data_IF_879607179830
#
_entry.id   IF_879607179830
#
_cell.length_a   1.000
_cell.length_b   1.000
_cell.length_c   1.000
_cell.angle_alpha   90.00
_cell.angle_beta   90.00
_cell.angle_gamma   90.00
#
_symmetry.space_group_name_H-M   'P 1'
#
loop_
_entity.id
_entity.type
_entity.pdbx_description
1 polymer ?
#
# COMPACT_ATOMS: atom_id res chain seq x y z
N UNK A 1 -11.91 -17.71 2.94
CA UNK A 1 -10.50 -17.08 2.83
C UNK A 1 -9.91 -16.44 3.83
N UNK A 2 -9.37 -16.34 4.60
CA UNK A 2 -9.02 -15.50 5.54
C UNK A 2 -9.13 -13.97 5.30
N UNK A 3 -9.23 -13.54 6.69
CA UNK A 3 -9.22 -11.14 6.40
C UNK A 3 -7.84 -11.16 6.32
N UNK A 4 -7.47 -10.16 5.11
CA UNK A 4 -6.12 -10.04 5.03
C UNK A 4 -6.48 -7.89 5.87
N UNK A 5 -5.71 -7.95 6.70
CA UNK A 5 -5.34 -6.17 7.30
C UNK A 5 -4.42 -5.71 7.11
N UNK A 6 -4.08 -4.68 7.24
CA UNK A 6 -2.79 -3.45 7.54
C UNK A 6 -2.41 -4.19 8.64
N UNK A 7 -2.52 -4.90 9.87
CA UNK A 7 -2.26 -4.97 11.35
C UNK A 7 -1.92 -6.50 10.85
N UNK A 8 -1.91 -7.68 10.37
CA UNK A 8 -1.76 -8.88 10.15
C UNK A 8 -0.76 -8.64 9.03
N UNK A 9 -0.85 -7.84 8.21
CA UNK A 9 0.40 -7.97 6.94
C UNK A 9 1.84 -7.22 7.47
N UNK A 10 1.38 -6.36 8.82
CA UNK A 10 2.76 -5.37 9.48
C UNK A 10 3.20 -6.33 10.44
N UNK A 11 2.62 -7.14 11.33
CA UNK A 11 2.74 -8.92 12.02
C UNK A 11 3.56 -9.64 11.02
N UNK A 12 3.03 -10.06 9.84
CA UNK A 12 3.35 -11.06 9.31
C UNK A 12 5.25 -10.63 8.59
N UNK A 13 5.06 -8.93 7.85
CA UNK A 13 6.30 -8.53 7.66
C UNK A 13 7.81 -7.86 8.95
N UNK A 14 7.21 -8.17 9.96
CA UNK A 14 7.84 -7.66 10.84
C UNK A 14 8.63 -9.45 10.82
N UNK A 15 7.82 -10.43 11.16
CA UNK A 15 8.54 -11.88 11.54
C UNK A 15 9.24 -12.08 10.65
N UNK A 16 9.03 -11.48 9.01
CA UNK A 16 9.79 -11.75 8.13
C UNK A 16 10.86 -11.28 7.57
N UNK A 17 10.88 -9.92 7.88
CA UNK A 17 12.70 -9.26 8.26
C UNK A 17 13.47 -9.22 9.26
N UNK A 18 12.63 -9.40 9.69
CA UNK A 18 12.93 -9.09 11.26
C UNK A 18 14.11 -7.99 11.13
N UNK A 19 15.31 -7.79 12.30
CA UNK A 19 15.66 -6.72 12.74
C UNK A 19 16.91 -6.41 12.00
N UNK A 20 17.42 -7.50 10.87
CA UNK A 20 18.85 -7.95 10.05
C UNK A 20 18.37 -7.13 8.96
N UNK A 21 17.27 -6.44 7.80
CA UNK A 21 16.88 -5.88 7.13
C UNK A 21 17.12 -4.04 6.81
N UNK A 22 17.92 -3.82 6.50
CA UNK A 22 18.23 -2.45 6.36
C UNK A 22 17.22 -1.31 6.34
N UNK A 23 16.18 -0.43 6.72
CA UNK A 23 14.97 0.31 6.40
C UNK A 23 15.51 0.82 5.08
N UNK A 24 16.28 1.07 4.44
CA UNK A 24 17.22 2.09 3.27
C UNK A 24 17.01 1.13 2.30
N UNK A 25 17.93 -0.28 2.24
CA UNK A 25 17.21 -1.27 1.62
C UNK A 25 15.88 -1.52 0.99
N UNK A 26 15.01 -1.28 2.45
CA UNK A 26 13.22 -1.53 1.81
C UNK A 26 13.14 -0.45 1.05
N UNK A 27 13.41 0.84 1.90
CA UNK A 27 12.92 2.22 1.10
C UNK A 27 13.18 2.04 -0.64
N UNK A 28 14.54 1.16 -0.99
CA UNK A 28 15.33 1.33 -2.49
C UNK A 28 14.37 0.32 -3.41
N UNK A 29 13.75 -0.70 -2.45
CA UNK A 29 12.30 -1.45 -2.99
C UNK A 29 12.03 -0.80 -2.98
N UNK A 30 10.95 -0.45 -2.29
CA UNK A 30 9.52 0.82 -2.50
C UNK A 30 9.75 1.92 -3.84
N UNK A 31 10.48 2.51 -3.76
CA UNK A 31 11.30 3.41 -5.42
C UNK A 31 11.16 2.74 -6.61
N UNK A 32 11.73 1.21 -6.63
CA UNK A 32 11.69 0.71 -7.73
C UNK A 32 9.98 -0.25 -7.71
N UNK A 33 9.40 -0.29 -6.97
CA UNK A 33 8.19 -0.61 -6.87
C UNK A 33 7.22 0.51 -7.76
N UNK A 34 7.56 1.45 -7.19
CA UNK A 34 7.01 2.79 -7.93
C UNK A 34 7.27 3.26 -9.46
N UNK A 35 8.34 2.91 -9.49
CA UNK A 35 8.85 3.05 -10.66
C UNK A 35 8.49 2.02 -11.93
N UNK A 36 8.28 0.98 -11.81
CA UNK A 36 7.22 -0.02 -12.58
C UNK A 36 5.79 0.17 -11.83
N UNK A 37 5.36 0.73 -11.49
CA UNK A 37 3.81 1.36 -11.25
C UNK A 37 3.87 2.80 -12.71
N UNK A 38 4.87 3.26 -12.57
CA UNK A 38 4.69 4.61 -13.13
C UNK A 38 5.04 4.64 -14.98
N UNK A 39 5.94 3.32 -15.16
CA UNK A 39 6.02 2.64 -16.18
C UNK A 39 4.67 1.92 -17.32
N UNK A 40 3.90 1.25 -16.22
CA UNK A 40 2.84 0.73 -16.70
C UNK A 40 1.83 1.33 -17.11
N UNK A 41 1.47 2.61 -15.58
CA UNK A 41 0.97 3.72 -16.18
C UNK A 41 1.31 4.53 -17.71
N UNK A 42 2.16 4.74 -17.95
CA UNK A 42 2.70 5.53 -18.95
C UNK A 42 2.70 4.58 -20.68
N UNK A 43 2.92 3.34 -20.47
CA UNK A 43 2.80 2.41 -21.84
C UNK A 43 0.74 2.43 -22.00
N UNK A 44 0.41 2.31 -20.96
CA UNK A 44 -1.18 2.35 -20.92
C UNK A 44 -1.48 3.78 -21.35
N UNK A 45 -1.27 4.99 -21.20
CA UNK A 45 -1.81 6.24 -21.63
C UNK A 45 -1.48 6.32 -22.99
N UNK A 46 0.05 5.95 -23.47
CA UNK A 46 0.45 6.05 -24.48
C UNK A 46 0.15 5.24 -25.52
N UNK A 47 -0.47 4.11 -25.74
CA UNK A 47 -1.34 2.88 -26.44
C UNK A 47 0.45 2.58 -27.75
N UNK A 48 1.33 2.36 -26.84
CA UNK A 48 2.03 1.11 -27.55
C UNK A 48 1.87 0.01 -27.29
N UNK A 49 1.31 -0.90 -28.69
CA UNK A 49 1.09 -2.48 -28.52
C UNK A 49 1.41 -2.59 -27.38
N UNK A 50 0.38 -2.94 -26.52
CA UNK A 50 0.54 -4.09 -25.14
C UNK A 50 -0.14 -4.92 -25.27
N UNK A 51 0.34 -6.04 -24.82
CA UNK A 51 -0.58 -7.24 -24.42
C UNK A 51 -2.68 -7.18 -23.81
N UNK A 52 -3.41 -7.67 -24.08
CA UNK A 52 -4.46 -7.84 -24.26
C UNK A 52 -4.33 -6.89 -22.62
N UNK A 53 -5.51 -6.39 -22.49
CA UNK A 53 -5.79 -5.36 -21.41
C UNK A 53 -6.09 -6.12 -20.34
N UNK A 54 -6.24 -7.23 -20.03
CA UNK A 54 -6.21 -8.07 -18.69
C UNK A 54 -5.05 -8.40 -18.22
N UNK A 55 -4.51 -8.79 -19.27
CA UNK A 55 -2.84 -9.01 -18.49
C UNK A 55 -2.10 -7.90 -18.10
N UNK A 56 -2.80 -6.33 -18.37
CA UNK A 56 -1.82 -5.05 -18.11
C UNK A 56 -2.29 -5.22 -17.02
N UNK A 57 -3.72 -5.13 -16.72
CA UNK A 57 -4.66 -5.08 -15.27
C UNK A 57 -4.33 -5.80 -14.34
N UNK A 58 -3.60 -7.20 -14.48
CA UNK A 58 -3.29 -8.24 -13.40
C UNK A 58 -1.81 -7.79 -13.26
N UNK A 59 -1.39 -7.61 -14.18
CA UNK A 59 0.11 -6.54 -13.81
C UNK A 59 0.55 -5.53 -13.28
N UNK A 60 -0.60 -4.36 -13.23
CA UNK A 60 -0.72 -3.12 -12.60
C UNK A 60 -0.94 -3.48 -11.08
N UNK A 61 -2.03 -4.50 -10.58
CA UNK A 61 -2.09 -5.13 -9.59
C UNK A 61 -1.23 -5.98 -9.18
N UNK A 62 -0.63 -6.12 -9.39
CA UNK A 62 0.69 -6.86 -8.75
C UNK A 62 1.82 -6.23 -8.67
N UNK A 63 1.92 -4.99 -9.32
CA UNK A 63 3.01 -3.77 -8.95
C UNK A 63 2.30 -2.85 -7.44
N UNK A 64 1.08 -2.79 -7.95
CA UNK A 64 0.69 -1.89 -6.61
C UNK A 64 0.49 -2.78 -5.15
N UNK A 65 0.40 -3.67 -5.52
CA UNK A 65 0.88 -5.44 -4.34
C UNK A 65 2.08 -5.17 -3.50
N UNK A 66 3.13 -4.60 -4.49
CA UNK A 66 4.24 -4.95 -4.23
C UNK A 66 4.89 -2.96 -3.80
N UNK A 67 4.09 -2.27 -3.98
CA UNK A 67 4.10 -1.37 -3.43
C UNK A 67 3.68 -0.90 -1.70
N UNK A 68 2.50 -1.59 -1.79
CA UNK A 68 1.72 -1.98 -0.32
C UNK A 68 2.58 -2.35 0.88
N UNK A 69 3.21 -3.89 0.18
CA UNK A 69 4.21 -4.73 0.72
C UNK A 69 5.39 -3.58 1.23
N UNK A 70 6.51 -2.89 0.56
CA UNK A 70 7.18 -2.34 0.69
C UNK A 70 6.79 -0.93 2.09
N UNK A 71 5.67 -0.47 1.57
CA UNK A 71 5.39 0.52 2.37
C UNK A 71 4.94 0.00 4.05
N UNK A 72 4.42 -1.38 4.11
CA UNK A 72 4.06 -1.37 5.30
C UNK A 72 5.25 -2.77 5.72
N UNK A 73 6.48 -2.96 4.68
CA UNK A 73 7.72 -3.33 5.23
C UNK A 73 7.98 -2.40 6.25
N UNK A 74 8.20 -1.13 5.87
CA UNK A 74 9.05 0.08 6.40
C UNK A 74 8.66 0.18 7.79
N UNK A 75 7.01 0.36 7.67
CA UNK A 75 6.28 0.11 9.16
C UNK A 75 6.52 -0.65 9.76
N UNK A 76 6.35 -1.74 9.63
CA UNK A 76 7.25 -3.20 10.38
C UNK A 76 8.60 -3.61 11.17
N UNK A 77 9.14 -2.54 10.44
CA UNK A 77 10.77 -3.08 10.74
C UNK A 77 10.95 -1.75 11.64
N UNK A 78 10.45 -0.34 11.30
CA UNK A 78 10.17 0.90 12.22
C UNK A 78 9.86 0.72 13.25
N UNK A 79 8.49 -0.08 13.95
CA UNK A 79 7.95 -0.27 15.04
C UNK A 79 7.01 0.59 15.04
N UNK A 80 6.48 0.63 13.74
CA UNK A 80 5.09 1.46 13.13
C UNK A 80 3.97 1.16 13.46
N UNK A 81 2.98 1.75 13.97
CA UNK A 81 1.57 1.28 13.87
C UNK A 81 0.95 2.14 12.48
N UNK A 82 1.29 1.24 11.53
CA UNK A 82 0.28 1.97 10.05
C UNK A 82 -0.89 2.09 10.05
N UNK A 83 -1.60 1.16 10.71
CA UNK A 83 -2.88 1.17 11.06
C UNK A 83 -3.35 2.32 11.86
N UNK A 84 -3.19 2.61 12.93
CA UNK A 84 -3.52 3.93 13.50
C UNK A 84 -3.17 5.20 12.76
N UNK A 85 -2.17 5.23 12.16
CA UNK A 85 -1.85 6.17 11.17
C UNK A 85 -2.36 6.37 10.23
N UNK A 86 -2.92 5.69 9.17
CA UNK A 86 -4.16 5.53 8.35
C UNK A 86 -5.37 6.44 9.13
N UNK A 87 -6.03 5.49 10.23
CA UNK A 87 -7.43 6.54 10.74
C UNK A 87 -7.23 7.83 11.27
N UNK A 88 -5.99 8.06 11.87
CA UNK A 88 -5.89 9.31 11.96
C UNK A 88 -5.79 10.69 11.23
N UNK A 89 -4.90 10.40 9.96
CA UNK A 89 -4.44 10.61 8.91
C UNK A 89 -5.86 11.32 8.42
N UNK A 90 -6.88 10.01 8.17
CA UNK A 90 -7.83 10.52 7.27
C UNK A 90 -9.22 10.87 8.29
N UNK A 91 -8.77 10.88 9.08
CA UNK A 91 -9.25 11.89 10.46
C UNK A 91 -9.46 12.86 10.36
N UNK A 92 -7.79 13.40 10.39
CA UNK A 92 -7.73 14.68 10.45
C UNK A 92 -8.12 15.10 9.27
N UNK A 93 -7.98 14.25 7.45
CA UNK A 93 -8.63 14.91 6.17
C UNK A 93 -9.63 14.88 6.11
N UNK A 94 -10.77 14.26 7.01
CA UNK A 94 -12.15 14.55 6.97
C UNK A 94 -12.51 15.74 7.71
N UNK A 95 -11.90 16.17 9.03
CA UNK A 95 -12.04 17.60 9.05
C UNK A 95 -11.75 18.87 8.42
N UNK A 96 -10.43 18.73 8.04
CA UNK A 96 -9.78 19.25 7.19
C UNK A 96 -10.96 19.79 5.33
N UNK A 97 -11.46 18.96 5.05
CA UNK A 97 -11.91 18.85 4.10
C UNK A 97 -13.48 18.96 4.11
N UNK A 98 -13.72 18.92 5.33
CA UNK A 98 -15.59 19.41 5.29
C UNK A 98 -16.38 17.63 4.72
N UNK A 99 -15.55 16.47 5.05
CA UNK A 99 -15.99 15.11 4.89
C UNK A 99 -17.32 15.03 5.44
N UNK A 100 -18.80 14.13 5.32
CA UNK A 100 -19.66 14.12 5.98
C UNK A 100 -19.35 12.49 6.67
N UNK A 101 -18.56 11.92 6.35
CA UNK A 101 -18.07 10.60 7.02
C UNK A 101 -16.16 10.86 7.18
N UNK A 102 -15.80 10.10 8.63
CA UNK A 102 -14.53 9.68 8.21
C UNK A 102 -14.24 8.12 7.90
N UNK A 103 -13.16 7.40 7.51
CA UNK A 103 -12.81 6.46 7.68
C UNK A 103 -13.08 4.97 8.77
N UNK A 104 -12.97 5.52 10.77
CA UNK A 104 -13.97 5.03 11.28
C UNK A 104 -14.51 4.56 11.53
N UNK A 105 -15.53 5.70 11.21
CA UNK A 105 -17.10 6.33 10.99
C UNK A 105 -17.68 5.29 10.04
N UNK A 106 -17.05 5.20 8.87
CA UNK A 106 -17.62 4.49 7.93
C UNK A 106 -17.19 2.81 7.65
N UNK A 107 -16.34 2.64 8.57
CA UNK A 107 -16.13 0.86 9.09
C UNK A 107 -17.17 0.26 10.46
N UNK A 108 -17.11 1.41 11.34
CA UNK A 108 -18.35 1.29 12.09
C UNK A 108 -19.80 1.07 11.72
N UNK A 109 -20.32 1.80 10.49
CA UNK A 109 -21.65 1.72 10.11
C UNK A 109 -21.88 0.23 9.08
N UNK A 110 -20.51 -1.01 8.77
CA UNK A 110 -20.24 -1.68 8.59
C UNK A 110 -20.76 -2.54 9.11
N UNK A 111 -20.23 -3.15 10.58
CA UNK A 111 -20.84 -3.87 11.45
C UNK A 111 -22.38 -3.83 12.08
#
# INVERSE_FOLDING_TARGET
MAELTVSVLEEYLRDHYGTTVPEQSLFMKLVEEIGEVAELLNQRAGRKMMASEDASSARLAEELADVIHYAVALAAVNQLDLTKSILEKDKRASVKYGREINLLEFIEKRK
#
